data_IF_820947292198
#
_entry.id   IF_820947292198
#
_cell.length_a   1.000
_cell.length_b   1.000
_cell.length_c   1.000
_cell.angle_alpha   90.00
_cell.angle_beta   90.00
_cell.angle_gamma   90.00
#
_symmetry.space_group_name_H-M   'P 1'
#
loop_
_entity.id
_entity.type
_entity.pdbx_description
1 polymer ?
#
# COMPACT_ATOMS: atom_id res chain seq x y z
N UNK A 1 -58.03 10.05 55.96
CA UNK A 1 -56.60 10.14 55.34
C UNK A 1 -56.82 8.80 54.16
N UNK A 2 -56.98 9.93 53.09
CA UNK A 2 -55.91 8.70 51.79
C UNK A 2 -55.79 9.86 50.98
N UNK A 3 -54.49 9.93 50.08
CA UNK A 3 -54.02 11.04 49.03
C UNK A 3 -54.42 10.14 47.79
N UNK A 4 -55.37 11.05 46.60
CA UNK A 4 -55.30 10.86 45.60
C UNK A 4 -54.77 11.62 44.28
N UNK A 5 -54.22 10.70 43.40
CA UNK A 5 -52.71 11.64 42.66
C UNK A 5 -53.64 12.44 41.65
N UNK A 6 -52.98 13.88 41.27
CA UNK A 6 -53.14 14.27 40.14
C UNK A 6 -51.94 14.33 39.17
N UNK A 7 -52.20 14.01 38.12
CA UNK A 7 -51.14 13.81 36.84
C UNK A 7 -52.12 15.09 35.99
N UNK A 8 -51.69 15.79 35.76
CA UNK A 8 -51.92 16.57 34.17
C UNK A 8 -50.46 16.82 33.67
N UNK A 9 -50.11 16.43 32.52
CA UNK A 9 -49.30 16.73 31.46
C UNK A 9 -48.28 18.39 30.98
N UNK A 10 -47.17 18.16 31.89
CA UNK A 10 -46.41 19.33 31.02
C UNK A 10 -46.08 19.11 29.70
N UNK A 11 -46.62 19.59 28.39
CA UNK A 11 -46.18 19.71 27.30
C UNK A 11 -45.41 20.23 26.84
N UNK A 12 -43.76 19.48 26.50
CA UNK A 12 -42.56 20.13 26.43
C UNK A 12 -42.86 20.15 24.11
N UNK A 13 -43.55 21.53 24.05
CA UNK A 13 -43.23 22.24 22.53
C UNK A 13 -41.49 22.26 22.76
N UNK A 14 -40.82 21.71 21.58
CA UNK A 14 -39.53 21.56 21.48
C UNK A 14 -40.03 22.54 20.44
N UNK A 15 -39.45 23.41 20.22
CA UNK A 15 -38.87 24.32 18.75
C UNK A 15 -38.82 23.55 18.13
N UNK A 16 -39.50 23.51 16.97
CA UNK A 16 -39.23 23.01 15.48
C UNK A 16 -37.70 23.37 14.53
N UNK A 17 -37.46 24.27 15.14
CA UNK A 17 -35.44 25.20 14.93
C UNK A 17 -34.74 24.35 15.62
N UNK A 18 -34.80 23.48 16.22
CA UNK A 18 -34.07 22.69 16.51
C UNK A 18 -33.61 21.49 16.54
N UNK A 19 -35.15 20.84 15.73
CA UNK A 19 -34.87 19.40 15.17
C UNK A 19 -34.34 20.03 13.83
N UNK A 20 -35.11 21.03 13.17
CA UNK A 20 -33.86 21.40 11.78
C UNK A 20 -32.53 21.53 11.82
N UNK A 21 -31.80 22.15 12.31
CA UNK A 21 -30.25 22.03 13.10
C UNK A 21 -29.64 20.66 12.99
N UNK A 22 -30.58 19.34 13.91
CA UNK A 22 -30.13 18.54 14.18
C UNK A 22 -29.70 17.75 12.87
N UNK A 23 -31.10 17.98 11.98
CA UNK A 23 -31.38 17.15 10.91
C UNK A 23 -30.26 17.79 9.68
N UNK A 24 -30.43 19.09 10.04
CA UNK A 24 -29.15 19.97 8.94
C UNK A 24 -27.38 19.63 9.27
N UNK A 25 -27.20 18.84 10.49
CA UNK A 25 -25.73 18.35 10.79
C UNK A 25 -25.58 17.13 10.29
N UNK A 26 -26.55 16.06 10.36
CA UNK A 26 -26.98 14.89 9.67
C UNK A 26 -26.20 14.76 8.15
N UNK A 27 -26.66 15.79 7.45
CA UNK A 27 -26.32 16.27 5.71
C UNK A 27 -24.99 16.57 5.49
N UNK A 28 -24.51 17.60 6.31
CA UNK A 28 -23.65 18.46 5.84
C UNK A 28 -22.25 17.52 6.92
N UNK A 29 -22.13 16.65 7.02
CA UNK A 29 -20.71 15.77 7.56
C UNK A 29 -19.88 15.17 7.00
N UNK A 30 -20.91 14.44 5.79
CA UNK A 30 -20.41 14.21 4.32
C UNK A 30 -20.23 14.82 3.01
N UNK A 31 -19.00 15.97 3.22
CA UNK A 31 -18.38 16.14 1.91
C UNK A 31 -18.41 14.97 1.20
N UNK A 32 -19.29 14.36 -0.06
CA UNK A 32 -19.32 13.41 -0.54
C UNK A 32 -18.47 14.54 -1.77
N UNK A 33 -16.85 13.60 -1.83
CA UNK A 33 -16.26 13.69 -2.90
C UNK A 33 -16.88 13.87 -4.29
N UNK A 34 -16.50 15.11 -4.95
CA UNK A 34 -17.11 15.50 -6.52
C UNK A 34 -17.33 14.70 -7.03
N UNK A 35 -18.61 14.40 -7.88
CA UNK A 35 -18.63 13.32 -9.13
C UNK A 35 -17.51 13.61 -9.87
N UNK A 36 -16.70 14.62 -10.52
CA UNK A 36 -15.72 14.60 -11.06
C UNK A 36 -14.27 14.11 -11.03
N UNK A 37 -14.26 13.49 -9.45
CA UNK A 37 -13.57 12.22 -9.33
C UNK A 37 -13.44 10.83 -9.54
N UNK A 38 -15.15 10.66 -9.36
CA UNK A 38 -15.56 9.79 -9.65
C UNK A 38 -15.05 9.18 -11.38
N UNK A 39 -15.71 9.76 -12.18
CA UNK A 39 -15.33 9.49 -13.52
C UNK A 39 -13.86 9.38 -13.82
N UNK A 40 -13.23 9.60 -12.96
CA UNK A 40 -11.74 9.05 -13.55
C UNK A 40 -11.35 7.61 -13.34
N UNK A 41 -12.49 6.51 -12.58
CA UNK A 41 -12.63 5.67 -12.47
C UNK A 41 -12.19 4.66 -13.86
N UNK A 42 -12.10 5.53 -15.11
CA UNK A 42 -11.60 4.38 -15.98
C UNK A 42 -10.27 3.79 -15.89
N UNK A 43 -10.11 2.90 -15.05
CA UNK A 43 -8.99 2.09 -15.03
C UNK A 43 -8.83 1.24 -16.79
N UNK A 44 -7.58 1.98 -17.21
CA UNK A 44 -6.56 0.98 -17.85
C UNK A 44 -6.64 -0.22 -16.74
N UNK A 45 -7.14 -1.81 -17.49
CA UNK A 45 -6.57 -2.85 -16.76
C UNK A 45 -5.08 -3.18 -16.78
N UNK A 46 -4.61 -3.39 -15.91
CA UNK A 46 -3.33 -3.76 -16.27
C UNK A 46 -3.90 -5.39 -16.20
N UNK A 47 -3.06 -5.50 -17.87
CA UNK A 47 -3.28 -6.93 -17.92
C UNK A 47 -1.80 -7.51 -17.83
N UNK A 48 -1.77 -8.10 -16.37
CA UNK A 48 -1.44 -8.92 -15.94
C UNK A 48 -1.01 -9.98 -16.73
N UNK A 49 -1.56 -10.97 -17.04
CA UNK A 49 -1.69 -11.94 -17.67
C UNK A 49 -1.91 -11.74 -18.80
N UNK A 50 -1.03 -11.55 -19.60
CA UNK A 50 -1.05 -11.75 -21.26
C UNK A 50 -1.13 -13.04 -21.77
N UNK A 51 -2.22 -13.37 -22.51
CA UNK A 51 -1.73 -14.75 -23.38
C UNK A 51 -0.90 -14.30 -24.40
N UNK A 52 -0.03 -15.13 -24.96
CA UNK A 52 1.11 -15.29 -25.99
C UNK A 52 0.78 -14.47 -26.95
N UNK A 53 1.67 -12.97 -27.72
CA UNK A 53 1.30 -12.35 -28.59
C UNK A 53 1.87 -10.73 -29.03
N UNK A 54 1.59 -10.39 -29.72
CA UNK A 54 2.19 -9.37 -30.10
C UNK A 54 2.56 -7.91 -28.77
N UNK A 55 1.82 -7.89 -28.12
CA UNK A 55 1.48 -7.31 -26.88
C UNK A 55 3.15 -7.74 -25.80
N UNK A 56 3.27 -8.43 -25.62
CA UNK A 56 4.60 -8.90 -25.10
C UNK A 56 6.09 -8.67 -25.81
N UNK A 57 5.83 -8.78 -27.15
CA UNK A 57 7.38 -8.22 -27.78
C UNK A 57 7.92 -6.87 -27.41
N UNK A 58 6.69 -5.81 -27.20
CA UNK A 58 7.23 -4.67 -26.64
C UNK A 58 7.87 -4.26 -25.52
N UNK A 59 7.52 -5.23 -24.57
CA UNK A 59 8.27 -5.61 -23.32
C UNK A 59 9.81 -5.96 -23.76
N UNK A 60 10.84 -5.28 -23.36
CA UNK A 60 12.19 -5.74 -22.96
C UNK A 60 12.74 -5.81 -22.20
N UNK A 61 12.09 -5.86 -20.81
CA UNK A 61 13.22 -6.06 -19.53
C UNK A 61 13.86 -5.22 -19.18
N UNK A 62 13.90 -4.69 -17.37
CA UNK A 62 14.56 -4.12 -17.12
C UNK A 62 16.32 -3.96 -17.43
N UNK A 63 17.21 -5.13 -17.98
CA UNK A 63 18.09 -5.18 -18.72
C UNK A 63 18.61 -4.40 -19.60
N UNK A 64 17.71 -3.98 -20.49
CA UNK A 64 18.21 -2.90 -22.21
C UNK A 64 18.44 -1.72 -21.67
N UNK A 65 17.79 -1.50 -20.12
CA UNK A 65 17.40 0.03 -19.46
C UNK A 65 18.82 0.52 -19.32
N UNK A 66 19.89 -0.88 -18.68
CA UNK A 66 21.33 -0.64 -18.40
C UNK A 66 21.76 0.62 -18.92
N UNK A 67 22.15 0.56 -20.50
CA UNK A 67 23.10 0.84 -20.94
C UNK A 67 22.47 2.46 -21.27
N UNK A 68 21.60 2.93 -20.84
CA UNK A 68 21.47 4.30 -21.00
C UNK A 68 21.09 4.88 -19.43
N UNK A 69 20.41 4.27 -18.68
CA UNK A 69 19.87 4.54 -17.67
C UNK A 69 21.03 3.90 -16.18
N UNK A 70 22.34 4.07 -16.47
CA UNK A 70 23.23 2.97 -15.21
C UNK A 70 22.61 3.02 -14.20
N UNK A 71 22.99 4.36 -13.87
CA UNK A 71 22.28 5.13 -12.30
C UNK A 71 21.36 4.79 -11.30
N UNK A 72 20.24 4.92 -12.35
CA UNK A 72 18.99 4.58 -12.09
C UNK A 72 18.46 3.18 -12.08
N UNK A 73 19.14 1.89 -12.87
CA UNK A 73 18.99 0.75 -13.08
C UNK A 73 19.48 0.12 -11.29
N UNK A 74 20.69 0.39 -11.25
CA UNK A 74 21.68 0.14 -9.93
C UNK A 74 20.98 0.55 -8.94
N UNK A 75 19.99 1.17 -8.62
CA UNK A 75 19.42 1.70 -7.14
C UNK A 75 17.86 0.22 -7.93
N UNK A 76 17.21 0.93 -8.81
CA UNK A 76 15.82 0.05 -8.41
C UNK A 76 15.65 -1.49 -9.00
N UNK A 77 17.33 -2.05 -9.12
CA UNK A 77 17.18 -3.24 -9.01
C UNK A 77 17.41 -4.08 -8.00
N UNK A 78 17.91 -2.74 -6.74
CA UNK A 78 18.20 -3.32 -5.08
C UNK A 78 16.87 -3.13 -4.19
N UNK A 79 16.06 -2.51 -4.68
CA UNK A 79 14.51 -2.05 -4.09
C UNK A 79 13.53 -3.14 -3.98
N UNK A 80 12.94 -3.22 -2.94
CA UNK A 80 11.86 -4.37 -2.73
C UNK A 80 11.11 -4.47 -3.90
N UNK A 81 10.42 -2.85 -4.45
CA UNK A 81 9.83 -3.39 -6.00
C UNK A 81 10.02 -4.42 -7.00
N UNK A 82 11.87 -4.23 -7.24
CA UNK A 82 11.84 -5.04 -7.98
C UNK A 82 12.74 -6.31 -7.79
N UNK A 83 12.53 -6.99 -6.58
CA UNK A 83 12.55 -7.82 -5.46
C UNK A 83 11.80 -8.43 -5.00
N UNK A 84 10.01 -7.80 -5.34
CA UNK A 84 8.75 -8.43 -5.19
C UNK A 84 8.52 -9.71 -5.25
N UNK A 85 9.25 -9.89 -6.60
CA UNK A 85 8.61 -11.74 -6.88
C UNK A 85 9.88 -12.21 -7.66
N UNK A 86 10.21 -13.36 -7.01
CA UNK A 86 11.63 -14.20 -7.50
C UNK A 86 10.48 -15.90 -7.96
N UNK A 87 10.85 -16.58 -8.76
CA UNK A 87 11.29 -17.98 -8.87
C UNK A 87 11.84 -19.00 -7.38
N UNK A 88 11.60 -20.04 -6.98
CA UNK A 88 11.91 -20.52 -5.51
C UNK A 88 13.60 -20.55 -6.44
N UNK A 89 13.67 -20.96 -7.69
CA UNK A 89 15.11 -21.31 -8.02
C UNK A 89 15.95 -20.63 -8.46
N UNK A 90 15.45 -18.97 -8.82
CA UNK A 90 16.36 -18.22 -8.67
C UNK A 90 16.69 -17.21 -7.45
N UNK A 91 15.53 -17.23 -6.24
CA UNK A 91 15.87 -17.21 -5.34
C UNK A 91 17.25 -17.72 -4.62
N UNK A 92 17.22 -19.10 -4.81
CA UNK A 92 18.38 -19.64 -3.93
C UNK A 92 19.33 -19.64 -4.15
N UNK A 93 19.22 -19.17 -6.15
CA UNK A 93 20.93 -19.31 -6.52
C UNK A 93 21.36 -17.44 -6.31
N UNK A 94 20.82 -16.58 -6.55
CA UNK A 94 21.14 -15.51 -6.37
C UNK A 94 21.00 -14.85 -4.54
N UNK A 95 20.19 -15.02 -4.37
CA UNK A 95 19.87 -14.90 -2.38
C UNK A 95 20.47 -15.79 -1.59
N UNK A 96 20.61 -16.74 -1.83
CA UNK A 96 21.12 -18.12 -1.09
C UNK A 96 19.89 -18.75 -0.64
N UNK A 97 20.44 -19.78 -0.07
CA UNK A 97 19.64 -21.30 -0.01
C UNK A 97 18.52 -20.83 1.09
N UNK A 98 17.05 -20.77 1.06
CA UNK A 98 16.33 -20.68 2.08
C UNK A 98 16.58 -21.96 3.67
N UNK A 99 16.70 -22.09 4.71
CA UNK A 99 16.67 -22.95 5.80
C UNK A 99 15.40 -23.66 5.69
N UNK A 100 16.04 -24.93 5.86
CA UNK A 100 14.96 -26.33 6.25
C UNK A 100 13.99 -25.92 7.56
N UNK A 101 12.83 -26.17 7.66
CA UNK A 101 11.98 -25.71 9.40
C UNK A 101 10.86 -26.45 9.28
N UNK A 102 10.32 -26.41 10.61
CA UNK A 102 9.46 -26.94 10.44
C UNK A 102 8.20 -26.00 11.32
N UNK A 103 6.59 -25.86 11.73
CA UNK A 103 6.06 -25.39 11.66
C UNK A 103 4.71 -26.13 12.85
N UNK A 104 4.92 -25.40 13.74
CA UNK A 104 3.44 -26.71 14.42
C UNK A 104 2.35 -26.16 14.71
N UNK A 105 1.29 -26.31 13.57
CA UNK A 105 -0.26 -25.57 13.84
C UNK A 105 -1.12 -26.29 15.12
N UNK A 106 -1.10 -25.79 16.39
CA UNK A 106 -1.50 -27.01 17.32
C UNK A 106 -3.00 -26.72 17.39
N UNK A 107 -3.52 -25.40 16.72
CA UNK A 107 -4.85 -25.11 16.41
C UNK A 107 -5.76 -26.30 14.90
N UNK A 108 -5.02 -26.37 13.95
CA UNK A 108 -5.72 -27.52 13.24
C UNK A 108 -5.18 -28.71 13.31
N UNK A 109 -3.85 -29.12 14.27
CA UNK A 109 -3.54 -30.41 14.33
C UNK A 109 -2.41 -30.63 13.41
N UNK A 110 -1.64 -29.81 12.37
CA UNK A 110 -1.43 -29.89 11.07
C UNK A 110 0.05 -29.43 11.31
N UNK A 111 0.42 -30.56 11.20
CA UNK A 111 2.48 -30.37 11.05
C UNK A 111 3.22 -29.67 9.76
N UNK A 112 3.92 -29.02 9.81
CA UNK A 112 4.32 -28.67 8.44
C UNK A 112 6.08 -28.40 8.53
N UNK A 113 6.53 -29.50 7.18
CA UNK A 113 7.92 -29.54 7.05
C UNK A 113 8.22 -28.47 5.72
N UNK A 114 9.19 -27.70 5.69
CA UNK A 114 9.75 -27.05 4.95
C UNK A 114 11.13 -28.08 4.85
N UNK A 115 11.74 -28.45 3.10
CA UNK A 115 12.83 -28.82 2.56
C UNK A 115 13.45 -28.53 1.60
N UNK A 116 14.42 -28.59 1.23
CA UNK A 116 14.94 -28.15 -0.50
C UNK A 116 14.77 -29.50 -1.12
N UNK A 117 14.33 -29.46 -2.25
CA UNK A 117 14.58 -30.45 -3.50
C UNK A 117 15.24 -29.74 -4.58
N UNK A 118 16.52 -30.47 -4.96
CA UNK A 118 17.43 -29.73 -5.87
C UNK A 118 17.42 -28.39 -5.28
N UNK A 119 16.74 -27.51 -6.59
CA UNK A 119 17.32 -25.72 -6.65
C UNK A 119 15.58 -25.50 -6.30
N UNK A 120 14.92 -26.62 -6.04
CA UNK A 120 13.43 -26.03 -5.45
C UNK A 120 13.45 -26.16 -3.85
N UNK A 121 12.11 -25.22 -3.28
CA UNK A 121 11.58 -26.42 -2.11
C UNK A 121 10.28 -26.73 -2.02
N UNK A 122 10.33 -27.60 -0.94
CA UNK A 122 8.88 -28.28 -1.31
C UNK A 122 8.13 -27.98 0.79
N UNK A 123 7.10 -28.06 0.45
CA UNK A 123 6.07 -27.82 1.45
C UNK A 123 5.13 -29.14 2.03
N UNK A 124 5.62 -30.00 3.07
CA UNK A 124 4.58 -30.96 3.20
C UNK A 124 3.57 -30.90 4.94
N UNK A 125 2.54 -31.16 4.51
CA UNK A 125 1.41 -30.59 5.31
C UNK A 125 1.16 -31.83 6.27
N UNK A 126 0.93 -32.43 7.05
CA UNK A 126 0.53 -33.70 7.77
C UNK A 126 -0.92 -33.44 9.25
N UNK A 127 -1.57 -34.56 8.72
CA UNK A 127 -2.53 -34.18 10.12
C UNK A 127 -3.21 -35.63 9.96
N UNK A 128 -2.71 -36.17 11.16
CA UNK A 128 -3.31 -37.99 11.46
C UNK A 128 -2.76 -38.44 10.46
N UNK A 129 -3.15 -39.40 9.58
CA UNK A 129 -2.51 -40.06 8.57
C UNK A 129 -2.63 -39.46 7.07
N UNK A 130 -2.94 -38.26 7.07
CA UNK A 130 -3.27 -37.56 6.17
C UNK A 130 -1.89 -36.28 5.65
N UNK A 131 -1.43 -36.53 4.58
CA UNK A 131 0.10 -35.82 4.67
C UNK A 131 -0.28 -35.55 2.90
N UNK A 132 -0.05 -34.58 2.57
CA UNK A 132 -0.02 -34.01 0.91
C UNK A 132 1.54 -33.04 1.29
N UNK A 133 2.53 -32.92 0.14
CA UNK A 133 3.41 -32.15 -0.38
C UNK A 133 2.87 -31.24 -1.62
N UNK A 134 3.85 -30.14 -1.57
CA UNK A 134 3.39 -29.05 -2.24
C UNK A 134 5.33 -28.38 -2.64
N UNK A 135 5.42 -28.20 -4.35
CA UNK A 135 5.82 -27.27 -4.67
C UNK A 135 5.95 -26.42 -4.35
N UNK A 136 6.95 -25.09 -3.63
CA UNK A 136 7.29 -23.76 -4.20
C UNK A 136 7.54 -23.27 -5.28
N UNK A 137 6.89 -22.69 -5.81
CA UNK A 137 7.25 -22.07 -7.29
C UNK A 137 7.91 -20.89 -7.39
N UNK A 138 6.98 -20.06 -6.80
CA UNK A 138 7.86 -18.76 -6.11
C UNK A 138 7.54 -18.10 -5.05
N UNK A 139 8.50 -16.93 -5.20
CA UNK A 139 8.55 -15.90 -4.08
C UNK A 139 7.92 -14.87 -3.28
N UNK A 140 7.14 -14.26 -2.97
CA UNK A 140 6.81 -13.16 -2.66
C UNK A 140 6.76 -12.27 -1.57
N UNK A 141 7.22 -10.85 -1.91
CA UNK A 141 8.20 -10.34 -0.96
C UNK A 141 9.44 -10.55 -1.19
N UNK A 142 10.27 -9.19 -0.97
CA UNK A 142 11.89 -8.68 -0.75
C UNK A 142 12.15 -9.08 0.23
N UNK A 143 11.76 -9.79 0.95
CA UNK A 143 12.41 -10.35 2.56
C UNK A 143 12.45 -9.33 3.74
N UNK A 144 11.82 -7.98 3.44
CA UNK A 144 11.56 -6.36 3.98
C UNK A 144 10.55 -7.08 5.25
N UNK A 145 9.70 -7.51 4.88
CA UNK A 145 8.39 -7.95 5.92
C UNK A 145 8.51 -9.52 6.02
N UNK A 146 8.74 -9.88 5.21
CA UNK A 146 8.87 -11.37 4.89
C UNK A 146 8.58 -12.07 3.61
N UNK A 147 9.11 -13.36 3.47
CA UNK A 147 8.97 -13.80 2.22
C UNK A 147 7.41 -15.34 2.49
N UNK A 148 6.45 -14.73 1.59
CA UNK A 148 5.19 -15.86 1.47
C UNK A 148 5.61 -16.72 0.27
N UNK A 149 4.95 -17.82 0.19
CA UNK A 149 5.41 -18.48 -1.27
C UNK A 149 4.05 -19.11 -1.92
N UNK A 150 4.26 -19.33 -2.81
CA UNK A 150 2.93 -19.57 -3.70
C UNK A 150 3.55 -20.80 -4.82
N UNK A 151 2.26 -21.70 -5.00
CA UNK A 151 2.41 -22.91 -5.73
C UNK A 151 1.67 -22.28 -6.99
N UNK A 152 2.02 -22.56 -8.30
CA UNK A 152 1.51 -22.43 -9.17
C UNK A 152 0.68 -24.42 -9.37
N UNK A 153 -0.74 -24.32 -9.94
CA UNK A 153 -1.58 -25.69 -10.77
C UNK A 153 -1.59 -25.13 -12.30
N UNK A 154 -2.09 -26.07 -12.75
CA UNK A 154 -2.51 -25.87 -13.94
C UNK A 154 -3.29 -24.73 -14.28
N UNK A 155 -4.59 -24.74 -13.06
CA UNK A 155 -5.83 -24.05 -13.11
C UNK A 155 -5.52 -22.73 -11.91
N UNK A 156 -4.95 -22.58 -11.20
CA UNK A 156 -4.86 -21.61 -9.79
C UNK A 156 -3.44 -21.43 -9.48
N UNK A 157 -3.52 -20.48 -8.73
CA UNK A 157 -2.16 -19.71 -8.05
C UNK A 157 -3.13 -20.43 -6.54
N UNK A 158 -2.18 -21.23 -6.00
CA UNK A 158 -2.32 -21.22 -4.82
C UNK A 158 -0.98 -20.63 -3.39
N UNK A 159 -1.50 -19.43 -2.57
CA UNK A 159 -0.64 -19.06 -1.90
C UNK A 159 -0.65 -19.95 -0.13
N UNK A 160 1.07 -20.41 -0.41
CA UNK A 160 0.97 -21.25 0.88
C UNK A 160 0.94 -21.05 2.15
N UNK A 161 0.85 -21.43 3.26
CA UNK A 161 0.24 -21.23 4.68
C UNK A 161 1.45 -20.80 5.33
N UNK A 162 2.40 -20.78 4.43
CA UNK A 162 4.26 -20.86 5.37
C UNK A 162 4.41 -19.55 4.78
N UNK A 163 5.05 -18.88 5.86
CA UNK A 163 6.67 -17.80 5.10
C UNK A 163 7.26 -17.86 6.04
N UNK A 164 8.50 -17.12 5.45
CA UNK A 164 10.12 -17.16 6.20
C UNK A 164 10.00 -15.76 6.69
N UNK A 165 10.31 -15.22 7.86
CA UNK A 165 10.96 -14.03 8.52
C UNK A 165 12.03 -13.72 8.49
N UNK A 166 13.02 -13.37 7.32
CA UNK A 166 14.28 -13.19 7.35
C UNK A 166 14.73 -12.34 8.66
N UNK A 167 14.19 -11.21 9.05
CA UNK A 167 15.13 -10.83 10.34
C UNK A 167 14.91 -11.75 11.23
N UNK A 168 14.08 -12.70 11.45
CA UNK A 168 14.40 -13.08 12.62
C UNK A 168 14.86 -14.65 12.65
N UNK A 169 14.95 -15.06 11.33
CA UNK A 169 15.26 -16.23 10.54
C UNK A 169 14.29 -17.20 10.82
N UNK A 170 13.26 -16.84 10.89
CA UNK A 170 11.85 -18.28 10.98
C UNK A 170 10.81 -18.58 10.33
N UNK A 171 10.41 -19.53 10.61
CA UNK A 171 9.43 -19.61 9.67
C UNK A 171 7.84 -19.51 10.63
N UNK A 172 6.90 -19.07 10.03
CA UNK A 172 5.61 -19.34 10.86
C UNK A 172 4.06 -19.18 9.57
N UNK A 173 3.04 -18.53 9.88
CA UNK A 173 2.15 -18.44 8.88
C UNK A 173 2.68 -17.23 8.22
N UNK A 174 1.76 -17.92 6.80
CA UNK A 174 1.40 -16.59 5.84
C UNK A 174 0.71 -15.33 6.35
N UNK A 175 0.27 -14.59 6.18
CA UNK A 175 -0.59 -13.36 6.95
C UNK A 175 -2.40 -13.62 6.35
N UNK A 176 -2.80 -13.82 7.42
CA UNK A 176 -3.88 -14.14 7.24
C UNK A 176 -4.15 -15.84 7.17
N UNK A 177 -3.01 -16.43 7.37
CA UNK A 177 -3.56 -17.87 7.31
C UNK A 177 -3.62 -18.38 8.47
N UNK A 178 -2.71 -17.79 9.61
CA UNK A 178 -3.02 -18.45 11.11
C UNK A 178 -4.68 -18.35 11.53
N UNK A 179 -5.44 -18.05 11.09
CA UNK A 179 -7.19 -17.81 11.47
C UNK A 179 -7.80 -19.08 10.43
N UNK A 180 -7.48 -19.86 10.08
CA UNK A 180 -8.11 -20.48 9.06
C UNK A 180 -8.00 -21.75 9.30
N UNK A 181 -9.17 -22.59 8.97
CA UNK A 181 -9.18 -23.82 9.65
C UNK A 181 -9.41 -25.04 7.32
N UNK A 182 -7.97 -25.48 7.85
CA UNK A 182 -8.19 -26.30 6.68
C UNK A 182 -9.66 -27.57 6.68
N UNK A 183 -10.24 -27.69 5.79
CA UNK A 183 -11.38 -28.65 5.37
C UNK A 183 -10.74 -29.96 4.56
N UNK A 184 -9.82 -29.92 3.71
CA UNK A 184 -9.29 -31.02 3.22
C UNK A 184 -7.79 -30.33 2.76
N UNK A 185 -7.25 -31.85 3.02
CA UNK A 185 -5.71 -31.94 2.00
C UNK A 185 -5.33 -30.49 1.41
N UNK A 186 -5.68 -30.00 0.49
CA UNK A 186 -4.90 -29.14 -0.52
C UNK A 186 -5.69 -27.70 0.26
N UNK A 187 -6.10 -27.53 0.91
CA UNK A 187 -6.03 -26.92 1.87
C UNK A 187 -5.04 -26.55 3.19
N UNK A 188 -5.01 -27.25 3.31
CA UNK A 188 -3.54 -27.75 3.91
C UNK A 188 -2.35 -26.80 3.71
N UNK A 189 -2.23 -27.02 2.10
CA UNK A 189 -1.03 -26.26 1.63
C UNK A 189 -1.43 -25.21 1.46
N UNK A 190 -2.09 -24.31 1.39
CA UNK A 190 -2.71 -22.78 1.64
C UNK A 190 -4.17 -22.42 0.58
N UNK A 191 -4.07 -21.29 0.18
CA UNK A 191 -5.48 -20.72 -0.33
C UNK A 191 -5.56 -20.80 -2.09
N UNK A 192 -6.29 -21.35 -2.51
CA UNK A 192 -6.30 -21.49 -3.98
C UNK A 192 -6.80 -19.72 -4.68
N UNK A 193 -6.13 -19.34 -5.77
CA UNK A 193 -7.00 -18.10 -6.45
C UNK A 193 -6.78 -18.53 -7.91
N UNK A 194 -8.14 -18.50 -8.59
CA UNK A 194 -7.98 -18.83 -10.05
C UNK A 194 -6.82 -18.15 -10.54
N UNK A 195 -6.55 -18.24 -12.14
CA UNK A 195 -5.50 -17.40 -13.07
C UNK A 195 -5.61 -16.24 -13.30
N UNK A 196 -7.29 -16.50 -13.94
CA UNK A 196 -7.62 -15.11 -14.51
C UNK A 196 -8.27 -14.18 -13.37
N UNK A 197 -8.02 -14.77 -11.99
CA UNK A 197 -8.73 -13.83 -10.92
C UNK A 197 -6.99 -13.47 -10.19
N UNK A 198 -5.82 -13.82 -10.65
CA UNK A 198 -4.44 -13.98 -10.13
C UNK A 198 -4.01 -13.01 -10.38
N UNK A 199 -4.44 -11.46 -10.98
CA UNK A 199 -4.71 -10.09 -10.80
C UNK A 199 -4.61 -9.77 -9.45
N UNK A 200 -4.66 -10.31 -8.65
CA UNK A 200 -5.11 -9.72 -6.73
C UNK A 200 -3.07 -9.64 -6.65
N UNK A 201 -2.37 -10.95 -6.10
CA UNK A 201 -1.63 -10.63 -6.19
C UNK A 201 -0.08 -10.07 -6.49
N UNK A 202 -0.21 -11.03 -7.91
CA UNK A 202 1.07 -11.07 -9.12
C UNK A 202 0.87 -9.57 -9.97
N UNK A 203 -0.19 -9.24 -9.84
CA UNK A 203 -0.38 -8.01 -10.78
C UNK A 203 0.84 -6.50 -10.23
N UNK A 204 0.59 -6.96 -8.63
CA UNK A 204 1.26 -5.86 -7.49
C UNK A 204 2.86 -6.11 -7.32
N UNK A 205 3.30 -7.52 -7.98
CA UNK A 205 4.44 -8.08 -7.46
C UNK A 205 5.09 -8.52 -8.56
N UNK A 206 4.84 -8.11 -9.86
CA UNK A 206 5.55 -8.59 -11.32
C UNK A 206 5.78 -7.16 -12.28
N UNK A 207 6.05 -7.56 -13.40
CA UNK A 207 5.88 -6.42 -14.27
C UNK A 207 5.42 -6.84 -15.75
N UNK A 208 5.16 -8.36 -15.98
CA UNK A 208 4.52 -8.46 -16.68
C UNK A 208 4.47 -10.70 -16.72
N UNK A 209 3.46 -11.11 -16.75
CA UNK A 209 3.59 -12.92 -16.40
C UNK A 209 3.07 -12.89 -18.00
N UNK A 210 3.52 -14.01 -18.58
CA UNK A 210 3.35 -14.43 -19.53
C UNK A 210 3.22 -15.79 -19.30
N UNK A 211 1.99 -16.31 -19.62
CA UNK A 211 1.47 -17.98 -19.38
C UNK A 211 1.39 -18.81 -20.73
N UNK A 212 1.81 -19.92 -21.23
CA UNK A 212 2.17 -20.73 -21.99
C UNK A 212 2.09 -22.22 -21.49
N UNK A 213 1.03 -22.79 -22.28
CA UNK A 213 0.85 -24.16 -22.20
C UNK A 213 -0.19 -24.23 -20.27
N UNK A 214 -0.58 -23.19 -19.78
CA UNK A 214 -1.15 -22.98 -18.41
C UNK A 214 -0.03 -22.87 -17.54
N UNK A 215 0.94 -22.49 -17.68
CA UNK A 215 2.16 -22.40 -16.67
C UNK A 215 2.85 -21.02 -17.13
N UNK A 216 3.29 -20.32 -16.21
CA UNK A 216 4.22 -19.01 -16.52
C UNK A 216 4.99 -19.42 -17.06
N UNK A 217 5.64 -18.81 -18.22
CA UNK A 217 6.66 -18.83 -18.61
C UNK A 217 7.58 -17.90 -18.59
N UNK A 218 8.82 -18.32 -17.53
CA UNK A 218 9.97 -17.60 -17.01
C UNK A 218 10.75 -16.89 -17.88
N UNK A 219 10.83 -17.27 -18.96
CA UNK A 219 11.95 -16.80 -20.26
C UNK A 219 11.00 -15.41 -20.48
N UNK A 220 9.52 -15.41 -20.57
CA UNK A 220 8.92 -14.42 -21.51
C UNK A 220 8.33 -13.55 -20.53
N UNK A 221 8.19 -13.65 -18.94
CA UNK A 221 7.60 -13.12 -18.12
C UNK A 221 9.02 -11.92 -17.61
N UNK A 222 8.85 -11.04 -16.78
CA UNK A 222 9.24 -9.99 -16.06
C UNK A 222 9.34 -10.04 -14.48
N UNK A 223 9.84 -10.87 -13.74
CA UNK A 223 9.58 -11.08 -12.67
C UNK A 223 9.57 -9.56 -11.50
N UNK A 224 8.84 -9.39 -10.33
CA UNK A 224 9.45 -7.96 -9.86
C UNK A 224 8.33 -7.16 -10.71
N UNK A 225 8.74 -5.65 -9.51
CA UNK A 225 7.97 -4.35 -10.07
C UNK A 225 9.76 -4.05 -10.49
N UNK A 226 9.80 -3.85 -11.72
CA UNK A 226 10.36 -3.19 -13.02
C UNK A 226 10.35 -1.67 -13.61
N UNK A 227 10.99 -1.40 -14.45
CA UNK A 227 11.03 0.11 -14.95
C UNK A 227 9.39 -0.26 -15.70
N UNK A 228 9.34 -1.00 -16.59
CA UNK A 228 7.95 -0.72 -17.59
C UNK A 228 6.88 -1.50 -16.44
N UNK A 229 6.93 -1.55 -15.51
CA UNK A 229 5.69 -1.47 -14.92
C UNK A 229 5.30 -0.44 -14.47
N UNK A 230 5.80 1.28 -14.35
CA UNK A 230 5.71 2.37 -14.30
C UNK A 230 5.76 3.00 -15.47
N UNK A 231 6.57 2.95 -16.29
CA UNK A 231 7.18 3.49 -17.42
C UNK A 231 5.89 3.23 -18.89
N UNK A 232 5.95 1.85 -18.59
CA UNK A 232 5.25 1.28 -19.87
C UNK A 232 6.12 0.19 -20.82
N UNK A 233 5.58 -0.34 -21.92
CA UNK A 233 7.01 -1.22 -22.69
C UNK A 233 7.85 -0.15 -23.41
N UNK A 234 9.11 -0.94 -23.31
CA UNK A 234 10.27 -0.23 -23.48
C UNK A 234 10.87 -0.46 -25.47
N UNK A 235 10.29 -1.33 -25.77
CA UNK A 235 10.75 -1.37 -27.40
C UNK A 235 10.63 -0.13 -28.40
N UNK A 236 10.06 0.50 -28.29
CA UNK A 236 9.66 2.03 -29.28
C UNK A 236 10.57 2.71 -28.73
N UNK A 237 10.65 3.03 -27.20
CA UNK A 237 11.74 4.25 -27.36
C UNK A 237 12.88 3.83 -26.81
N UNK A 238 13.52 2.47 -27.14
CA UNK A 238 15.18 1.98 -27.27
C UNK A 238 15.48 2.13 -28.54
N UNK A 239 14.73 1.89 -29.33
CA UNK A 239 14.58 1.43 -31.05
C UNK A 239 14.91 3.31 -31.33
N UNK A 240 14.04 4.19 -31.09
CA UNK A 240 14.35 5.52 -31.15
C UNK A 240 15.60 5.69 -30.66
N UNK A 241 16.05 5.13 -29.44
CA UNK A 241 16.99 5.62 -28.91
C UNK A 241 18.53 5.56 -29.82
N UNK A 242 18.61 4.15 -30.15
CA UNK A 242 19.44 3.26 -30.54
C UNK A 242 19.34 3.72 -32.42
N UNK A 243 18.06 4.37 -32.97
CA UNK A 243 18.49 5.61 -34.55
C UNK A 243 18.76 6.87 -34.06
N UNK A 244 19.15 7.29 -32.80
CA UNK A 244 19.48 8.53 -32.30
C UNK A 244 18.11 9.90 -32.72
N UNK A 245 16.93 9.16 -33.03
CA UNK A 245 15.82 9.91 -32.56
C UNK A 245 15.21 10.61 -31.16
N UNK A 246 14.71 11.46 -31.32
CA UNK A 246 14.01 12.37 -30.23
C UNK A 246 13.24 11.16 -29.33
N UNK A 247 13.57 10.40 -28.23
CA UNK A 247 12.99 9.23 -27.79
C UNK A 247 12.07 10.37 -26.81
N UNK A 248 11.14 9.76 -27.30
CA UNK A 248 9.26 10.47 -26.17
C UNK A 248 9.14 9.46 -24.88
N UNK A 249 8.71 10.17 -23.70
CA UNK A 249 8.87 9.42 -22.32
C UNK A 249 8.00 8.06 -23.00
N UNK A 250 8.44 6.84 -22.07
CA UNK A 250 7.43 5.73 -22.52
C UNK A 250 6.20 5.34 -21.93
N UNK A 251 5.23 6.87 -21.63
CA UNK A 251 4.01 6.55 -21.40
C UNK A 251 3.99 8.12 -21.59
N UNK A 252 3.91 8.03 -23.32
CA UNK A 252 3.42 9.36 -24.25
C UNK A 252 1.55 9.98 -23.36
N UNK A 253 0.78 8.97 -23.08
CA UNK A 253 -0.36 9.53 -22.74
C UNK A 253 -0.10 10.32 -21.44
N UNK A 254 0.75 10.06 -20.29
CA UNK A 254 1.17 10.60 -19.06
C UNK A 254 1.41 12.07 -19.26
N UNK A 255 2.53 12.04 -20.23
CA UNK A 255 2.83 13.23 -21.23
C UNK A 255 1.87 14.48 -21.35
N UNK A 256 1.21 13.40 -22.54
CA UNK A 256 0.13 14.16 -23.41
C UNK A 256 -1.19 15.05 -22.37
N UNK A 257 -1.26 14.04 -21.54
CA UNK A 257 -2.14 14.41 -20.19
C UNK A 257 -1.87 15.35 -19.08
N UNK A 258 -0.25 15.34 -19.12
CA UNK A 258 0.37 16.50 -18.21
C UNK A 258 0.01 17.60 -19.02
N UNK A 259 0.30 17.91 -20.57
CA UNK A 259 -0.08 18.89 -20.84
C UNK A 259 -1.37 19.48 -21.31
N UNK A 260 -2.04 18.40 -21.60
CA UNK A 260 -3.61 18.72 -21.24
C UNK A 260 -4.01 19.35 -19.94
N UNK A 261 -3.87 18.63 -19.34
CA UNK A 261 -3.87 19.19 -17.06
C UNK A 261 -3.07 20.39 -16.74
N UNK A 262 -2.54 20.71 -17.37
CA UNK A 262 -1.54 22.20 -17.90
C UNK A 262 -2.38 23.45 -18.21
N UNK A 263 -3.12 22.87 -19.35
CA UNK A 263 -4.04 23.77 -20.02
C UNK A 263 -5.28 23.56 -19.93
N UNK A 264 -5.74 22.40 -18.86
CA UNK A 264 -7.56 22.47 -18.65
C UNK A 264 -8.08 22.92 -17.50
N UNK A 265 -6.74 23.13 -16.42
CA UNK A 265 -7.50 23.29 -15.15
C UNK A 265 -6.51 24.71 -14.16
N UNK A 266 -7.13 25.17 -13.07
CA UNK A 266 -6.43 25.97 -12.44
C UNK A 266 -5.85 25.26 -11.45
N UNK A 267 -5.33 24.30 -11.52
CA UNK A 267 -5.23 23.66 -10.12
C UNK A 267 -4.55 22.17 -11.18
N UNK A 268 -2.93 22.32 -12.22
CA UNK A 268 -2.52 21.23 -12.54
C UNK A 268 -1.29 20.46 -11.54
N UNK A 269 -1.26 21.19 -10.46
CA UNK A 269 -0.38 20.23 -9.67
C UNK A 269 -1.29 19.22 -8.90
N UNK A 270 -2.86 19.25 -8.90
CA UNK A 270 -3.73 18.65 -8.40
C UNK A 270 -3.76 17.22 -9.33
N UNK A 271 -3.52 17.56 -10.64
CA UNK A 271 -4.30 16.64 -11.62
C UNK A 271 -2.87 15.85 -11.66
N UNK A 272 -1.67 16.09 -11.87
CA UNK A 272 -0.41 15.50 -11.51
C UNK A 272 -0.60 14.62 -10.94
N UNK A 273 -1.01 15.01 -9.39
CA UNK A 273 -0.35 14.28 -7.96
C UNK A 273 -1.77 12.95 -7.76
N UNK A 274 -3.17 13.03 -9.06
CA UNK A 274 -4.17 12.25 -9.05
C UNK A 274 -3.83 11.10 -9.55
N UNK A 275 -2.59 11.22 -10.71
CA UNK A 275 -2.33 10.26 -11.47
C UNK A 275 -1.36 9.75 -10.74
N UNK A 276 -0.66 10.67 -10.15
CA UNK A 276 0.46 9.39 -9.41
C UNK A 276 -0.20 8.88 -8.22
N UNK A 277 -1.38 8.94 -7.47
CA UNK A 277 -1.93 8.39 -6.81
C UNK A 277 -2.63 7.29 -7.42
N UNK A 278 -3.15 7.30 -8.42
CA UNK A 278 -3.52 5.91 -9.21
C UNK A 278 -2.70 5.49 -9.82
N UNK A 279 -1.56 5.54 -10.37
CA UNK A 279 -0.12 5.30 -10.47
C UNK A 279 0.00 4.02 -8.99
N UNK A 280 0.38 4.19 -8.35
CA UNK A 280 0.91 3.99 -7.18
C UNK A 280 0.27 3.00 -6.18
N UNK A 281 -1.17 3.78 -6.42
CA UNK A 281 -2.64 3.20 -5.38
C UNK A 281 -3.23 1.62 -6.52
N UNK A 282 -2.32 1.17 -7.64
CA UNK A 282 -2.62 0.07 -8.21
C UNK A 282 -1.96 -1.04 -7.37
N UNK A 283 -1.34 -0.74 -6.60
CA UNK A 283 -0.42 -1.36 -5.72
C UNK A 283 -0.66 -1.27 -4.23
N UNK A 284 -0.51 0.04 -4.19
CA UNK A 284 -0.44 0.68 -2.57
C UNK A 284 -1.52 1.22 -1.88
N UNK A 285 -2.44 0.66 -2.86
CA UNK A 285 -3.92 0.82 -2.00
C UNK A 285 -4.80 2.21 -2.15
N UNK A 286 -5.20 2.24 -3.68
CA UNK A 286 -5.71 4.01 -3.77
C UNK A 286 -7.61 3.16 -3.32
N UNK A 287 -7.98 2.32 -3.37
CA UNK A 287 -9.35 2.01 -4.17
C UNK A 287 -10.56 1.87 -2.16
N UNK A 288 -9.76 1.79 -1.07
CA UNK A 288 -10.13 1.27 0.05
C UNK A 288 -10.25 2.87 1.43
N UNK A 289 -11.43 3.20 1.06
CA UNK A 289 -11.55 4.54 2.13
C UNK A 289 -12.62 4.33 3.31
N UNK A 290 -13.37 3.50 3.23
CA UNK A 290 -14.04 3.10 4.13
C UNK A 290 -13.24 2.08 4.87
N UNK A 291 -12.28 1.61 5.78
CA UNK A 291 -11.96 1.32 7.03
C UNK A 291 -11.22 1.60 8.08
N UNK A 292 -11.38 0.82 8.77
CA UNK A 292 -10.45 1.57 10.15
C UNK A 292 -9.27 1.61 10.23
N UNK A 293 -8.94 2.82 11.03
CA UNK A 293 -7.33 3.31 11.16
C UNK A 293 -6.60 2.69 11.19
N UNK A 294 -6.31 1.60 12.03
CA UNK A 294 -5.21 0.68 12.36
C UNK A 294 -4.96 -0.06 11.00
N UNK A 295 -6.05 -0.47 10.04
CA UNK A 295 -6.21 -1.23 8.72
C UNK A 295 -5.79 -0.09 7.75
N UNK A 296 -6.16 0.76 7.53
CA UNK A 296 -6.03 2.21 6.31
C UNK A 296 -4.23 2.33 6.74
N UNK A 297 -3.54 1.56 7.53
CA UNK A 297 -1.63 1.89 7.19
C UNK A 297 -1.45 1.18 6.07
N UNK A 298 -2.25 -0.31 5.98
CA UNK A 298 -2.01 -0.79 4.53
C UNK A 298 -2.29 -0.03 3.09
N UNK A 299 -3.27 0.57 3.57
CA UNK A 299 -3.69 1.39 2.12
C UNK A 299 -3.30 2.77 2.09
N UNK A 300 -1.97 3.18 1.77
CA UNK A 300 -0.70 3.94 1.63
C UNK A 300 -1.73 5.07 0.82
N UNK A 301 -1.60 4.92 0.04
CA UNK A 301 -2.61 6.50 -0.80
C UNK A 301 -3.72 6.13 -0.70
N UNK A 302 -4.80 5.71 0.09
CA UNK A 302 -6.13 6.17 0.28
C UNK A 302 -5.62 6.83 1.74
N UNK A 303 -5.07 6.30 2.70
CA UNK A 303 -4.96 6.99 3.96
C UNK A 303 -3.73 8.77 3.63
N UNK A 304 -2.89 8.42 2.70
CA UNK A 304 -2.97 9.76 2.34
C UNK A 304 -3.83 10.81 2.24
N UNK A 305 -5.00 10.35 0.91
CA UNK A 305 -5.40 11.55 0.69
C UNK A 305 -7.03 11.79 1.52
N UNK A 306 -6.69 11.19 2.83
CA UNK A 306 -7.69 11.14 3.72
C UNK A 306 -6.89 12.02 4.76
N UNK A 307 -5.61 12.63 4.55
CA UNK A 307 -4.90 13.38 5.65
C UNK A 307 -5.74 14.69 5.32
N UNK A 308 -5.31 15.24 6.41
CA UNK A 308 -5.70 17.17 6.45
C UNK A 308 -4.50 17.88 5.59
N UNK A 309 -3.43 17.14 5.88
CA UNK A 309 -1.75 17.88 5.07
C UNK A 309 -2.44 17.37 3.26
N UNK A 310 -3.17 16.45 2.58
CA UNK A 310 -3.33 16.39 1.11
C UNK A 310 -4.90 17.54 1.28
N UNK A 311 -5.84 17.13 1.75
CA UNK A 311 -7.07 18.10 2.04
C UNK A 311 -6.77 19.39 1.45
N UNK A 312 -6.29 19.67 2.85
CA UNK A 312 -5.75 21.14 2.75
C UNK A 312 -4.79 21.95 1.42
N UNK A 313 -3.86 21.07 1.35
CA UNK A 313 -2.94 21.47 0.03
C UNK A 313 -3.55 21.16 -1.50
N UNK A 314 -4.71 20.97 -1.28
CA UNK A 314 -5.80 21.11 -2.10
C UNK A 314 -5.48 19.72 -2.90
N UNK A 315 -4.67 19.04 -2.28
CA UNK A 315 -4.68 17.51 -3.53
C UNK A 315 -3.49 17.89 -4.05
N UNK A 316 -2.31 18.64 -3.96
CA UNK A 316 -0.98 18.91 -4.98
C UNK A 316 -0.10 18.20 -4.16
N UNK A 317 0.00 17.06 -3.10
CA UNK A 317 0.76 15.99 -3.07
C UNK A 317 1.20 14.87 -3.46
N UNK A 318 2.17 14.93 -3.66
CA UNK A 318 3.08 13.15 -4.19
C UNK A 318 3.20 12.63 -3.58
N UNK A 319 3.27 10.85 -4.11
CA UNK A 319 4.30 10.25 -3.53
C UNK A 319 5.75 10.57 -3.71
N UNK A 320 6.21 11.31 -4.78
CA UNK A 320 7.52 11.61 -4.77
C UNK A 320 7.68 12.70 -4.21
N UNK A 321 7.30 13.53 -3.87
CA UNK A 321 7.54 15.39 -3.40
C UNK A 321 8.45 14.26 -1.89
N UNK A 322 7.56 12.88 -1.52
CA UNK A 322 8.70 12.28 0.00
C UNK A 322 9.51 11.64 -0.84
N UNK A 323 8.93 10.42 -1.54
CA UNK A 323 9.85 9.23 -2.11
C UNK A 323 11.00 9.21 -3.03
N UNK A 324 11.98 8.35 -3.42
CA UNK A 324 12.67 8.40 -4.74
C UNK A 324 12.25 7.22 -5.05
N UNK A 325 11.05 6.98 -5.99
CA UNK A 325 9.92 5.86 -7.02
C UNK A 325 11.07 4.57 -7.21
N UNK A 326 12.45 4.83 -7.49
CA UNK A 326 13.39 4.01 -8.20
C UNK A 326 14.48 3.49 -6.57
N UNK A 327 14.13 3.65 -5.55
CA UNK A 327 14.90 3.05 -4.54
C UNK A 327 14.08 2.82 -2.99
N UNK A 328 14.79 2.15 -1.96
CA UNK A 328 13.23 2.06 -0.85
C UNK A 328 13.43 3.20 -0.28
N UNK A 329 12.31 3.09 0.61
CA UNK A 329 11.96 4.54 1.17
C UNK A 329 12.84 4.46 2.55
N UNK A 330 13.33 5.32 2.48
CA UNK A 330 14.73 5.51 3.60
C UNK A 330 13.80 5.47 4.99
N UNK A 331 14.85 4.65 5.99
CA UNK A 331 14.72 4.38 6.77
C UNK A 331 15.87 4.82 8.13
N UNK A 332 15.41 5.49 9.53
CA UNK A 332 16.06 6.48 10.32
C UNK A 332 16.23 7.61 10.08
N UNK A 333 17.14 8.11 8.81
CA UNK A 333 17.26 9.01 8.66
C UNK A 333 16.03 9.82 7.63
N UNK A 334 15.61 10.80 8.60
CA UNK A 334 14.15 11.49 8.00
C UNK A 334 14.42 12.89 7.71
N UNK A 335 15.44 12.66 7.15
CA UNK A 335 15.84 14.65 6.88
C UNK A 335 14.72 14.93 5.63
N UNK A 336 14.49 14.64 4.57
CA UNK A 336 13.95 14.51 3.49
C UNK A 336 12.54 14.35 3.63
N UNK A 337 12.21 13.73 4.47
CA UNK A 337 10.56 14.15 5.09
C UNK A 337 10.30 15.37 5.71
N UNK A 338 10.75 15.26 6.62
CA UNK A 338 10.67 16.65 7.59
C UNK A 338 11.02 17.77 6.57
N UNK A 339 12.57 18.18 6.00
CA UNK A 339 12.10 19.08 4.63
C UNK A 339 11.16 19.15 3.97
N UNK A 340 10.25 18.66 4.02
CA UNK A 340 8.82 18.17 3.01
C UNK A 340 7.94 18.87 3.77
N UNK A 341 7.42 18.35 5.03
CA UNK A 341 6.80 19.00 5.84
C UNK A 341 7.42 20.87 6.27
N UNK A 342 8.58 20.98 6.51
CA UNK A 342 8.94 22.28 6.33
C UNK A 342 8.32 23.31 5.71
N UNK A 343 8.23 22.63 4.21
CA UNK A 343 7.84 23.66 2.87
C UNK A 343 6.21 24.50 3.46
N UNK A 344 5.47 23.79 4.41
CA UNK A 344 4.74 24.30 4.44
C UNK A 344 4.49 24.57 6.19
N UNK A 345 4.88 23.87 7.16
CA UNK A 345 5.35 24.10 8.57
C UNK A 345 6.82 24.76 9.04
N UNK A 346 7.18 24.77 8.25
CA UNK A 346 8.44 25.28 8.41
C UNK A 346 7.95 26.81 9.16
N UNK A 347 9.21 27.90 10.34
CA UNK A 347 8.42 28.92 10.59
C UNK A 347 8.19 30.24 9.33
N UNK A 348 7.20 30.69 9.94
CA UNK A 348 6.38 31.85 8.39
C UNK A 348 7.84 32.59 8.12
N UNK A 349 8.47 33.14 7.27
CA UNK A 349 9.21 34.59 7.13
C UNK A 349 8.31 35.13 6.99
N UNK A 350 7.93 36.23 7.65
CA UNK A 350 7.10 37.02 8.11
C UNK A 350 6.49 37.72 6.83
N UNK A 351 5.13 37.51 6.38
CA UNK A 351 4.44 38.45 5.49
C UNK A 351 3.14 38.76 6.93
N UNK A 352 2.91 39.49 7.02
CA UNK A 352 1.42 40.20 8.12
C UNK A 352 0.54 40.04 7.21
N UNK A 353 -0.65 38.78 7.29
CA UNK A 353 -2.10 39.83 6.95
C UNK A 353 -2.44 40.23 8.72
N UNK A 354 -2.60 41.56 8.87
CA UNK A 354 -3.14 42.14 9.55
C UNK A 354 -4.49 41.98 9.65
N UNK A 355 -5.50 42.01 10.85
CA UNK A 355 -6.50 42.00 11.07
C UNK A 355 -7.19 40.51 12.22
N UNK A 356 -7.15 40.61 13.02
CA UNK A 356 -7.76 41.27 14.31
C UNK A 356 -7.49 40.81 15.35
N UNK A 357 -7.64 41.75 16.48
CA UNK A 357 -7.47 41.30 17.73
C UNK A 357 -8.95 40.95 18.46
N UNK A 358 -9.53 39.66 18.88
CA UNK A 358 -10.69 39.52 19.65
C UNK A 358 -10.12 39.02 20.70
N UNK A 359 -10.64 39.38 21.85
CA UNK A 359 -10.54 38.74 23.33
C UNK A 359 -10.66 37.34 23.71
N UNK A 360 -9.69 36.97 24.44
CA UNK A 360 -9.69 35.76 25.38
C UNK A 360 -11.36 35.70 25.79
N UNK A 361 -12.13 34.55 26.30
CA UNK A 361 -12.49 34.44 27.58
C UNK A 361 -14.04 33.95 27.22
N UNK A 362 -13.70 32.03 26.85
CA UNK A 362 -15.31 32.10 27.22
C UNK A 362 -14.71 30.44 27.62
N UNK A 363 -15.11 29.85 29.09
CA UNK A 363 -14.47 27.93 29.25
C UNK A 363 -16.02 27.43 29.13
N UNK A 364 -16.54 27.11 28.03
CA UNK A 364 -17.16 25.80 28.36
C UNK A 364 -17.89 25.61 27.10
N UNK A 365 -16.97 24.62 26.54
CA UNK A 365 -17.75 23.78 25.03
C UNK A 365 -16.39 22.55 24.80
N UNK A 366 -16.94 21.33 24.26
CA UNK A 366 -15.96 20.24 24.22
C UNK A 366 -14.89 20.87 22.99
N UNK A 367 -13.79 21.00 23.25
CA UNK A 367 -13.16 21.66 22.35
C UNK A 367 -12.49 20.78 20.93
N UNK A 368 -13.40 21.36 19.92
CA UNK A 368 -13.27 21.22 18.55
C UNK A 368 -11.52 22.40 18.26
N UNK A 369 -10.78 21.38 18.24
CA UNK A 369 -9.29 22.69 18.01
C UNK A 369 -9.55 23.46 16.99
N UNK A 370 -9.50 24.51 16.80
CA UNK A 370 -9.62 25.43 16.24
C UNK A 370 -8.46 25.36 15.00
N UNK A 371 -8.74 24.82 13.81
CA UNK A 371 -7.75 24.82 12.74
C UNK A 371 -7.04 25.67 12.02
N UNK A 372 -5.84 26.76 12.62
CA UNK A 372 -5.17 27.22 12.34
C UNK A 372 -4.58 27.68 10.95
N UNK A 373 -5.36 28.24 9.79
CA UNK A 373 -4.49 27.86 8.34
C UNK A 373 -3.32 28.58 8.13
N UNK A 374 -2.52 28.26 9.21
CA UNK A 374 -1.30 29.14 9.22
C UNK A 374 -0.29 27.84 9.76
N UNK A 375 0.63 27.83 8.83
CA UNK A 375 1.58 26.01 9.15
C UNK A 375 2.47 26.88 10.48
N UNK A 376 1.87 25.99 11.75
CA UNK A 376 3.07 26.86 12.75
C UNK A 376 3.60 25.67 13.37
N UNK A 377 4.75 26.06 13.74
CA UNK A 377 5.53 24.90 13.67
C UNK A 377 5.33 24.25 14.88
N UNK A 378 5.80 23.14 14.89
CA UNK A 378 5.98 21.91 16.08
C UNK A 378 5.64 22.38 17.18
N UNK A 379 5.09 22.49 18.04
CA UNK A 379 5.09 22.99 19.67
C UNK A 379 5.66 21.82 20.13
N UNK A 380 5.69 20.60 20.20
CA UNK A 380 6.61 19.21 20.81
C UNK A 380 8.30 19.36 19.93
N UNK A 381 8.27 19.16 19.00
CA UNK A 381 9.74 19.18 18.49
C UNK A 381 9.56 19.59 17.26
N UNK A 382 9.97 21.27 17.41
CA UNK A 382 10.32 22.15 16.18
C UNK A 382 10.92 21.40 15.25
N UNK A 383 12.11 21.31 15.72
CA UNK A 383 13.43 20.78 14.69
C UNK A 383 13.90 19.17 14.92
N UNK A 384 12.51 18.45 14.96
CA UNK A 384 13.30 16.77 15.20
C UNK A 384 12.13 15.82 13.95
N UNK A 385 12.31 15.41 14.79
CA UNK A 385 11.30 13.99 13.69
C UNK A 385 9.93 14.21 14.06
N UNK A 386 10.01 14.82 12.80
CA UNK A 386 7.98 14.64 12.67
C UNK A 386 7.17 13.68 12.40
N UNK A 387 7.95 12.42 11.49
CA UNK A 387 7.19 11.14 11.16
C UNK A 387 7.23 10.06 12.31
N UNK A 388 7.62 9.75 12.95
CA UNK A 388 7.57 9.52 14.64
C UNK A 388 5.70 9.69 15.14
N UNK A 389 5.28 11.00 15.37
CA UNK A 389 4.33 10.84 15.70
C UNK A 389 2.71 11.44 14.57
N UNK A 390 3.54 11.40 13.88
CA UNK A 390 2.75 12.25 12.73
C UNK A 390 2.12 10.80 11.75
N UNK A 391 3.47 10.07 11.51
CA UNK A 391 3.08 8.93 10.77
C UNK A 391 3.42 7.97 11.41
N UNK A 392 3.31 7.17 12.25
CA UNK A 392 3.24 6.16 12.91
C UNK A 392 3.19 4.88 12.48
N UNK A 393 4.08 4.17 12.67
CA UNK A 393 4.66 2.53 12.51
C UNK A 393 2.91 1.48 13.21
N UNK A 394 2.54 1.32 12.42
CA UNK A 394 1.42 0.23 12.76
C UNK A 394 1.59 -1.35 12.16
N UNK A 395 1.04 -1.94 12.92
CA UNK A 395 1.05 -3.59 12.96
C UNK A 395 -0.45 -4.04 12.22
N UNK A 396 -1.15 -3.37 11.10
CA UNK A 396 -2.31 -4.07 10.86
C UNK A 396 -2.64 -5.19 10.83
N UNK A 397 -1.58 -6.42 10.58
CA UNK A 397 -1.77 -7.57 10.14
C UNK A 397 -0.65 -8.31 11.17
N UNK A 398 -0.78 -9.82 11.23
CA UNK A 398 0.45 -10.86 12.08
C UNK A 398 1.85 -10.04 11.15
N UNK A 399 2.58 -9.58 12.00
CA UNK A 399 4.15 -9.44 11.74
C UNK A 399 4.11 -8.69 10.62
N UNK A 400 2.91 -7.86 9.99
CA UNK A 400 3.22 -7.14 8.98
C UNK A 400 3.43 -5.35 9.56
N UNK A 401 4.19 -4.94 9.10
CA UNK A 401 4.48 -3.56 9.74
C UNK A 401 4.53 -2.19 8.81
N UNK A 402 3.70 -1.04 8.63
CA UNK A 402 3.49 -0.12 7.56
C UNK A 402 3.73 1.09 8.43
N UNK A 403 3.93 2.23 8.05
CA UNK A 403 4.05 3.56 8.22
C UNK A 403 2.75 4.31 8.06
N UNK A 404 1.78 4.84 8.84
CA UNK A 404 0.57 5.27 8.78
C UNK A 404 0.34 6.54 7.52
N UNK A 405 0.28 6.30 6.48
CA UNK A 405 0.26 7.91 5.32
C UNK A 405 -0.66 8.87 5.94
N UNK A 406 -1.66 8.73 6.56
CA UNK A 406 -2.94 9.44 7.43
C UNK A 406 -2.14 10.19 8.03
N UNK A 407 -1.25 11.14 7.36
CA UNK A 407 -0.61 12.26 8.21
C UNK A 407 -1.47 12.88 8.94
N UNK A 408 -0.90 12.97 10.38
CA UNK A 408 -1.98 13.78 11.41
C UNK A 408 -1.91 13.14 13.17
N UNK A 409 -2.42 13.75 14.15
CA UNK A 409 -2.47 12.95 15.48
C UNK A 409 -3.12 11.96 15.28
N UNK A 410 -2.76 10.67 15.99
CA UNK A 410 -2.97 10.02 16.36
C UNK A 410 -3.46 9.86 17.33
N UNK A 411 -4.58 9.18 18.27
CA UNK A 411 -4.77 8.59 19.49
C UNK A 411 -3.40 7.71 19.88
N UNK A 412 -3.46 8.27 21.01
CA UNK A 412 -2.18 6.75 22.00
C UNK A 412 -3.10 5.92 21.69
N UNK A 413 -3.22 5.33 20.65
CA UNK A 413 -3.68 3.70 20.64
C UNK A 413 -2.22 2.57 20.95
N UNK A 414 -2.43 2.27 22.09
CA UNK A 414 -1.96 1.22 22.47
C UNK A 414 -1.39 0.06 21.81
N UNK A 415 0.11 0.81 21.65
CA UNK A 415 1.19 -0.20 21.23
C UNK A 415 0.84 -1.65 21.60
N UNK A 416 -0.49 -2.46 21.71
CA UNK A 416 -0.60 -3.61 21.25
C UNK A 416 0.74 -4.70 20.23
N UNK A 417 1.87 -4.45 21.09
CA UNK A 417 2.75 -5.44 20.67
C UNK A 417 2.19 -6.46 20.72
N UNK A 418 1.49 -7.90 19.73
CA UNK A 418 1.09 -8.84 19.64
C UNK A 418 2.87 -9.40 20.19
N UNK A 419 3.05 -9.86 21.36
CA UNK A 419 3.67 -10.70 21.91
C UNK A 419 4.69 -9.74 23.07
N UNK A 420 4.43 -8.94 23.75
CA UNK A 420 4.88 -8.80 24.93
C UNK A 420 4.02 -8.82 26.14
N UNK A 421 4.17 -9.74 27.08
CA UNK A 421 3.48 -9.47 28.43
C UNK A 421 3.98 -8.21 29.07
N UNK A 422 3.07 -7.53 29.85
CA UNK A 422 4.21 -6.96 30.45
C UNK A 422 4.91 -7.05 31.56
N UNK A 423 6.15 -6.38 31.70
CA UNK A 423 6.76 -6.79 33.16
C UNK A 423 5.90 -6.59 34.42
N UNK A 424 6.46 -7.28 35.42
CA UNK A 424 5.85 -7.75 36.42
C UNK A 424 4.71 -6.56 37.27
#
# INVERSE_FOLDING_TARGET
MFSGIKSVLAIFVIPCAALAIVLAWRFHGHQRVPASQERAAASIPPRVLAPAGALIEDYIGPNECVACHTNICAKQGKSHMANALHSVEEWQREKGNLPAGRISDTVNNIQYEIFAQGEGLVLKATRGDTSIEAPMHFVLGSGANGLSFVRETDTDFQELRVAFFPKNQTWDFSPGHRATLPRNADEMIGTRRPKDSSAACLSCHSTLLVEKQGRVDLELSVLGVTCERCHGPGRGHVEAARRGEYVAPLHPELEKWLDQAREASDNPRGLASARQMRLCGQCHGGDRFDTDDLLLAEYTVTALQQSRCFTESSGRLRCTDCHDPHSNAQRGDHTRYVETCNKCHGSPTATASKGGAASVNDETSPAALPVSASGSTCRVNPGGDCITCHMPRRQPIDRGFFTHHRIGMHPAVNVEVFGKQPPP
#
